data_IF_702951061305
#
_entry.id   IF_702951061305
#
_cell.length_a   1.000
_cell.length_b   1.000
_cell.length_c   1.000
_cell.angle_alpha   90.00
_cell.angle_beta   90.00
_cell.angle_gamma   90.00
#
_symmetry.space_group_name_H-M   'P 1'
#
loop_
_entity.id
_entity.type
_entity.pdbx_description
1 polymer ?
#
# COMPACT_ATOMS: atom_id res chain seq x y z
N UNK A 1 -32.18 27.47 -15.84
CA UNK A 1 -31.72 27.29 -14.19
C UNK A 1 -30.26 28.63 -14.37
N UNK A 2 -30.39 29.17 -13.36
CA UNK A 2 -29.27 30.37 -13.10
C UNK A 2 -28.22 29.85 -12.72
N UNK A 3 -26.79 30.69 -13.20
CA UNK A 3 -25.31 30.34 -13.67
C UNK A 3 -25.18 30.42 -11.77
N UNK A 4 -25.75 31.09 -10.95
CA UNK A 4 -25.20 31.14 -9.53
C UNK A 4 -25.53 29.44 -9.03
N UNK A 5 -27.03 29.05 -9.34
CA UNK A 5 -27.24 28.16 -8.80
C UNK A 5 -26.65 26.79 -9.05
N UNK A 6 -26.17 26.81 -10.28
CA UNK A 6 -24.79 25.71 -10.56
C UNK A 6 -23.46 25.88 -10.16
N UNK A 7 -22.86 27.50 -9.87
CA UNK A 7 -21.71 27.44 -9.01
C UNK A 7 -22.53 26.93 -7.08
N UNK A 8 -23.29 27.24 -6.80
CA UNK A 8 -23.36 26.67 -5.53
C UNK A 8 -23.22 25.04 -5.25
N UNK A 9 -23.89 24.59 -6.10
CA UNK A 9 -24.17 22.83 -6.74
C UNK A 9 -22.60 22.09 -6.78
N UNK A 10 -22.13 23.64 -7.27
CA UNK A 10 -20.48 22.79 -7.64
C UNK A 10 -20.01 22.46 -6.47
N UNK A 11 -19.77 23.94 -5.82
CA UNK A 11 -19.06 24.29 -4.66
C UNK A 11 -19.94 22.93 -3.39
N UNK A 12 -21.01 22.53 -3.29
CA UNK A 12 -21.44 21.43 -2.52
C UNK A 12 -21.33 19.92 -2.98
N UNK A 13 -20.57 20.08 -4.05
CA UNK A 13 -20.30 18.63 -4.23
C UNK A 13 -19.11 18.51 -4.63
N UNK A 14 -18.54 19.72 -4.30
CA UNK A 14 -16.87 19.74 -4.74
C UNK A 14 -15.98 19.26 -3.04
N UNK A 15 -16.91 19.71 -1.53
CA UNK A 15 -17.05 19.69 -0.82
C UNK A 15 -17.56 18.80 0.17
N UNK A 16 -18.14 17.99 -0.28
CA UNK A 16 -18.72 16.45 -0.05
C UNK A 16 -18.80 15.30 -0.12
N UNK A 17 -19.63 14.99 -1.47
CA UNK A 17 -19.92 14.11 -2.33
C UNK A 17 -18.23 13.52 -3.02
N UNK A 18 -17.71 14.60 -3.53
CA UNK A 18 -16.71 14.14 -4.46
C UNK A 18 -15.37 13.83 -2.82
N UNK A 19 -15.30 14.38 -1.85
CA UNK A 19 -14.53 13.86 -0.84
C UNK A 19 -14.69 12.89 -0.42
N UNK A 20 -16.40 12.58 -0.40
CA UNK A 20 -16.26 10.81 0.27
C UNK A 20 -16.28 10.31 -0.61
N UNK A 21 -16.06 10.34 -1.64
CA UNK A 21 -15.44 9.38 -3.00
C UNK A 21 -13.87 9.06 -2.82
N UNK A 22 -13.41 10.21 -3.00
CA UNK A 22 -11.56 9.97 -2.75
C UNK A 22 -11.26 9.59 -1.71
N UNK A 23 -12.04 9.50 -0.07
CA UNK A 23 -12.00 8.77 1.02
C UNK A 23 -11.71 7.64 0.44
N UNK A 24 -13.46 7.05 -0.22
CA UNK A 24 -13.43 5.56 0.00
C UNK A 24 -12.96 5.01 -1.45
N UNK A 25 -11.92 5.93 -2.27
CA UNK A 25 -11.22 4.87 -3.00
C UNK A 25 -9.99 5.22 -2.64
N UNK A 26 -9.52 5.61 -1.61
CA UNK A 26 -8.26 6.00 -1.01
C UNK A 26 -7.86 4.31 -0.07
N UNK A 27 -8.81 4.17 0.85
CA UNK A 27 -9.51 3.11 1.82
C UNK A 27 -9.57 1.80 0.88
N UNK A 28 -10.02 1.55 -0.61
CA UNK A 28 -10.28 0.72 -1.42
C UNK A 28 -8.91 0.40 -1.98
N UNK A 29 -8.19 1.38 -2.10
CA UNK A 29 -6.77 1.04 -2.39
C UNK A 29 -5.99 0.55 -1.34
N UNK A 30 -5.90 0.97 -0.15
CA UNK A 30 -4.87 0.56 1.37
C UNK A 30 -5.86 -0.93 1.47
N UNK A 31 -7.13 -1.19 1.33
CA UNK A 31 -7.55 -2.53 1.55
C UNK A 31 -6.68 -3.29 0.48
N UNK A 32 -7.06 -3.19 -0.88
CA UNK A 32 -5.76 -3.80 -1.77
C UNK A 32 -4.89 -4.03 -1.58
N UNK A 33 -3.81 -3.27 -1.55
CA UNK A 33 -2.22 -2.83 -0.95
C UNK A 33 -1.94 -3.88 0.23
N UNK A 34 -2.75 -4.39 0.77
CA UNK A 34 -2.67 -4.82 2.15
C UNK A 34 -2.64 -6.11 1.60
N UNK A 35 -4.04 -6.47 1.26
CA UNK A 35 -4.01 -7.95 0.27
C UNK A 35 -3.37 -8.57 -0.24
N UNK A 36 -2.76 -7.69 -1.44
CA UNK A 36 -1.89 -8.50 -2.55
C UNK A 36 -0.60 -8.14 -2.08
N UNK A 37 0.22 -7.34 -0.77
CA UNK A 37 1.27 -7.88 0.01
C UNK A 37 0.72 -8.79 1.18
N UNK A 38 -0.64 -9.41 1.07
CA UNK A 38 -0.72 -10.68 2.20
C UNK A 38 0.09 -10.31 3.89
N UNK A 39 0.60 -8.83 3.79
CA UNK A 39 0.83 -7.81 5.02
C UNK A 39 0.16 -8.61 6.28
N UNK A 40 -0.99 -9.24 6.49
CA UNK A 40 -1.71 -9.56 8.09
C UNK A 40 -1.17 -11.02 7.89
N UNK A 41 -1.55 -12.09 6.69
CA UNK A 41 -0.65 -13.34 6.51
C UNK A 41 0.74 -13.55 6.87
N UNK A 42 1.41 -12.55 6.45
CA UNK A 42 3.01 -12.88 5.95
C UNK A 42 3.17 -12.33 7.23
N UNK A 43 2.79 -11.32 8.07
CA UNK A 43 3.07 -11.07 9.54
C UNK A 43 3.51 -12.17 10.42
N UNK A 44 1.83 -12.80 10.71
CA UNK A 44 1.58 -13.83 11.61
C UNK A 44 2.51 -15.06 11.56
N UNK A 45 2.83 -15.25 9.95
CA UNK A 45 3.56 -16.32 9.36
C UNK A 45 4.88 -16.06 9.87
N UNK A 46 5.96 -15.10 10.10
CA UNK A 46 7.19 -14.96 10.77
C UNK A 46 7.22 -15.44 11.81
N UNK A 47 6.32 -15.68 12.91
CA UNK A 47 6.43 -16.40 14.05
C UNK A 47 6.03 -17.89 14.19
N UNK A 48 4.84 -17.82 13.38
CA UNK A 48 3.94 -19.33 13.48
C UNK A 48 5.30 -20.50 12.93
N UNK A 49 4.74 -21.59 13.06
CA UNK A 49 5.12 -22.52 13.64
C UNK A 49 6.31 -23.14 12.27
N UNK A 50 7.67 -22.94 12.18
CA UNK A 50 8.58 -22.91 11.38
C UNK A 50 8.86 -24.33 11.14
N UNK A 51 8.03 -25.63 11.17
CA UNK A 51 8.48 -26.77 11.06
C UNK A 51 7.81 -27.75 10.24
N UNK A 52 7.17 -27.01 8.98
CA UNK A 52 6.05 -27.26 8.08
C UNK A 52 7.13 -27.83 6.89
N UNK A 53 8.28 -27.21 6.55
CA UNK A 53 9.06 -27.99 5.46
C UNK A 53 10.41 -28.36 6.13
N UNK A 54 10.11 -29.33 7.42
CA UNK A 54 11.21 -30.27 7.78
C UNK A 54 11.08 -31.31 6.63
N UNK A 55 12.21 -31.58 6.02
CA UNK A 55 12.58 -32.90 5.66
C UNK A 55 12.54 -33.64 6.64
N UNK A 56 11.83 -34.70 6.57
CA UNK A 56 10.84 -36.03 7.76
C UNK A 56 12.78 -36.71 7.10
N UNK A 57 13.46 -36.78 8.36
CA UNK A 57 14.45 -37.84 8.61
C UNK A 57 13.60 -38.95 8.26
N UNK A 58 14.15 -39.44 7.19
CA UNK A 58 13.77 -40.74 7.02
C UNK A 58 15.06 -41.46 6.98
N UNK A 59 15.56 -42.26 7.92
CA UNK A 59 16.54 -43.66 8.37
C UNK A 59 15.68 -44.61 9.12
N UNK A 60 16.06 -45.72 8.60
CA UNK A 60 15.47 -46.97 9.65
C UNK A 60 16.88 -47.33 10.49
N UNK A 61 17.42 -46.21 11.22
CA UNK A 61 18.72 -46.09 12.30
C UNK A 61 18.86 -44.86 12.51
N UNK A 62 19.97 -44.98 13.81
CA UNK A 62 20.84 -43.38 13.97
C UNK A 62 21.66 -43.38 12.55
N UNK A 63 21.58 -42.45 11.67
CA UNK A 63 22.85 -42.27 11.01
C UNK A 63 22.89 -40.72 10.88
N UNK A 64 24.13 -40.39 12.11
CA UNK A 64 24.45 -38.88 12.02
C UNK A 64 24.82 -37.45 10.66
N UNK A 65 24.81 -38.40 9.68
CA UNK A 65 25.49 -38.03 8.70
C UNK A 65 24.11 -36.92 8.10
N UNK A 66 22.65 -38.13 7.79
CA UNK A 66 22.01 -37.96 7.31
C UNK A 66 21.10 -36.65 8.07
N UNK A 67 21.46 -36.73 9.71
CA UNK A 67 20.59 -35.66 10.51
C UNK A 67 21.81 -34.53 10.14
N UNK A 68 22.69 -34.47 9.75
CA UNK A 68 23.52 -33.24 9.56
C UNK A 68 23.30 -32.26 8.34
N UNK A 69 22.75 -33.35 7.09
CA UNK A 69 22.32 -33.26 5.71
C UNK A 69 20.79 -31.97 5.95
N UNK A 70 19.59 -33.18 6.30
CA UNK A 70 18.46 -32.71 6.85
C UNK A 70 18.49 -31.48 7.96
N UNK A 71 19.09 -31.29 9.09
CA UNK A 71 19.56 -29.71 9.62
C UNK A 71 19.96 -29.08 8.90
N UNK A 72 20.83 -28.88 8.09
CA UNK A 72 21.10 -28.18 6.97
C UNK A 72 20.29 -26.97 6.15
N UNK A 73 19.64 -28.39 5.59
CA UNK A 73 18.91 -27.92 4.35
C UNK A 73 17.34 -27.52 5.13
N UNK A 74 17.07 -27.69 6.11
CA UNK A 74 15.91 -26.91 6.83
C UNK A 74 16.69 -25.22 7.38
N UNK A 75 17.52 -25.37 7.65
CA UNK A 75 18.19 -24.08 8.29
C UNK A 75 18.37 -22.88 6.94
N UNK A 76 18.72 -23.45 5.84
CA UNK A 76 18.90 -22.82 5.04
C UNK A 76 17.76 -22.60 3.97
N UNK A 77 16.23 -23.54 3.56
CA UNK A 77 14.80 -22.62 3.90
C UNK A 77 14.28 -22.54 4.64
N UNK A 78 14.71 -21.85 6.13
CA UNK A 78 13.95 -21.01 7.03
C UNK A 78 14.56 -19.74 6.82
N UNK A 79 15.91 -19.58 6.22
CA UNK A 79 16.40 -18.47 6.13
C UNK A 79 15.94 -17.67 4.87
N UNK A 80 15.98 -18.30 3.97
CA UNK A 80 15.47 -17.87 2.51
C UNK A 80 13.75 -17.39 2.65
N UNK A 81 13.10 -18.53 3.85
CA UNK A 81 11.59 -18.09 3.85
C UNK A 81 11.37 -16.92 4.63
N UNK A 82 12.21 -16.28 5.54
CA UNK A 82 12.05 -15.35 6.23
C UNK A 82 12.47 -14.20 5.90
N UNK A 83 13.62 -14.27 4.77
CA UNK A 83 13.67 -12.93 3.89
C UNK A 83 13.32 -12.40 3.07
N UNK A 84 12.18 -13.60 2.21
CA UNK A 84 11.09 -13.54 1.13
C UNK A 84 10.22 -12.65 1.79
N UNK A 85 9.87 -13.26 3.38
CA UNK A 85 8.62 -12.89 3.61
C UNK A 85 8.67 -11.10 4.25
N UNK A 86 9.87 -11.00 4.96
CA UNK A 86 10.06 -9.83 5.25
C UNK A 86 10.16 -8.95 4.16
N UNK A 87 11.13 -8.76 3.13
CA UNK A 87 10.98 -8.49 2.15
C UNK A 87 9.43 -8.05 1.15
N UNK A 88 8.70 -8.81 1.45
CA UNK A 88 7.37 -8.58 1.31
C UNK A 88 6.97 -7.71 2.23
N UNK A 89 6.86 -7.82 3.14
CA UNK A 89 5.91 -7.24 4.30
C UNK A 89 6.79 -5.29 4.36
N UNK A 90 8.03 -5.59 3.84
CA UNK A 90 8.55 -3.81 3.85
C UNK A 90 7.95 -3.15 2.78
N UNK A 91 8.09 -4.53 1.29
CA UNK A 91 7.27 -3.84 0.23
C UNK A 91 6.16 -3.37 0.21
N UNK A 92 5.35 -3.78 0.59
CA UNK A 92 3.89 -3.77 1.39
C UNK A 92 3.58 -2.97 2.39
N UNK A 93 4.50 -2.42 2.98
CA UNK A 93 4.40 -1.08 4.13
C UNK A 93 5.12 -0.03 3.38
N UNK A 94 5.85 0.14 2.86
CA UNK A 94 6.62 1.25 1.96
C UNK A 94 5.55 1.73 1.05
N UNK A 95 4.57 0.81 -0.42
CA UNK A 95 3.42 1.11 -1.14
C UNK A 95 2.41 1.55 -0.20
N UNK A 96 2.27 1.25 1.03
CA UNK A 96 1.24 1.84 1.85
C UNK A 96 1.54 3.44 2.09
N UNK A 97 2.95 3.54 3.00
CA UNK A 97 2.99 4.99 3.21
C UNK A 97 3.04 5.84 1.61
N UNK A 98 3.86 5.45 0.56
CA UNK A 98 3.79 5.77 -0.80
C UNK A 98 2.24 6.56 -1.23
N UNK A 99 1.04 5.34 -1.10
CA UNK A 99 -0.25 5.75 -1.41
C UNK A 99 -0.60 7.15 -0.53
N UNK A 100 -0.41 6.87 0.62
CA UNK A 100 -0.54 7.90 1.94
C UNK A 100 -0.17 9.37 1.68
N UNK A 101 1.17 9.19 0.88
CA UNK A 101 1.68 10.53 0.48
C UNK A 101 0.92 11.14 -0.31
N UNK A 102 0.71 9.85 -0.98
CA UNK A 102 -0.15 10.65 -2.84
C UNK A 102 -1.30 10.99 -2.86
N UNK A 103 -1.98 10.53 -1.54
CA UNK A 103 -2.83 10.51 -1.32
C UNK A 103 -3.51 12.09 -0.98
N UNK A 104 -2.40 12.59 0.19
CA UNK A 104 -2.49 14.02 0.86
C UNK A 104 -1.71 15.23 0.00
N UNK A 105 -1.21 14.80 -1.23
CA UNK A 105 -0.69 15.69 -1.83
C UNK A 105 -2.09 15.97 -2.84
N UNK A 106 -2.75 14.51 -3.23
CA UNK A 106 -4.05 15.14 -4.03
C UNK A 106 -5.02 15.44 -3.67
N UNK A 107 -5.21 15.21 -2.02
CA UNK A 107 -6.66 15.55 -1.33
C UNK A 107 -5.73 17.15 -1.25
N UNK A 108 -5.01 17.79 -0.99
CA UNK A 108 -4.97 18.97 -0.70
C UNK A 108 -4.82 20.12 -2.04
N UNK A 109 -4.18 19.18 -2.90
CA UNK A 109 -4.98 19.97 -4.17
C UNK A 109 -6.15 19.77 -4.51
N UNK A 110 -7.04 19.07 -4.13
CA UNK A 110 -8.08 19.01 -4.46
C UNK A 110 -9.42 20.13 -3.84
N UNK A 111 -8.82 20.33 -2.13
CA UNK A 111 -9.31 21.53 -1.29
C UNK A 111 -9.28 22.90 -2.03
N UNK A 112 -7.48 22.85 -2.73
CA UNK A 112 -7.33 24.07 -2.93
C UNK A 112 -7.88 24.45 -4.36
N UNK A 113 -8.30 23.10 -5.66
CA UNK A 113 -8.53 23.79 -6.77
C UNK A 113 -9.67 24.95 -7.12
N UNK A 114 -10.81 25.27 -6.40
CA UNK A 114 -11.82 25.84 -7.00
C UNK A 114 -11.03 26.91 -6.79
N UNK A 115 -10.11 27.55 -5.91
CA UNK A 115 -9.32 28.92 -5.76
C UNK A 115 -8.19 28.99 -6.86
N UNK A 116 -7.32 28.10 -6.76
CA UNK A 116 -6.17 27.84 -7.34
C UNK A 116 -6.53 28.10 -9.29
N UNK A 117 -7.55 27.52 -9.70
CA UNK A 117 -7.80 27.62 -11.20
C UNK A 117 -7.58 29.03 -11.79
N UNK A 118 -8.75 29.82 -11.15
CA UNK A 118 -9.36 31.49 -11.21
C UNK A 118 -7.83 32.20 -11.25
N UNK A 119 -6.78 31.36 -9.76
CA UNK A 119 -5.37 32.26 -9.57
C UNK A 119 -4.71 32.21 -10.61
N UNK A 120 -4.21 30.88 -10.86
CA UNK A 120 -3.47 30.89 -12.24
C UNK A 120 -4.20 31.04 -13.38
N UNK A 121 -5.10 31.19 -14.02
CA UNK A 121 -5.75 31.47 -15.15
C UNK A 121 -5.61 33.24 -15.60
N UNK A 122 -6.12 34.19 -14.83
CA UNK A 122 -5.94 35.28 -14.39
C UNK A 122 -4.40 35.55 -14.15
N UNK A 123 -3.49 34.57 -13.36
CA UNK A 123 -2.09 35.09 -13.20
C UNK A 123 -1.27 34.98 -14.08
N UNK A 124 -1.78 33.88 -15.30
CA UNK A 124 -1.21 33.56 -17.00
C UNK A 124 -1.41 34.80 -17.93
N UNK A 125 -2.98 34.91 -17.64
CA UNK A 125 -3.62 36.34 -18.50
C UNK A 125 -2.55 37.68 -18.13
N UNK A 126 -2.33 37.71 -16.85
CA UNK A 126 -1.47 39.00 -16.55
C UNK A 126 -0.32 38.94 -16.91
N UNK A 127 0.21 37.82 -16.86
CA UNK A 127 1.73 37.70 -17.76
C UNK A 127 1.94 37.83 -19.13
N UNK A 128 1.12 37.45 -19.98
CA UNK A 128 0.83 37.98 -21.37
C UNK A 128 0.77 39.09 -21.85
N UNK A 129 0.38 39.47 -20.73
CA UNK A 129 -0.31 41.04 -21.46
C UNK A 129 0.90 41.86 -20.86
N UNK A 130 2.04 42.13 -19.90
CA UNK A 130 2.81 42.66 -19.87
C UNK A 130 3.81 42.19 -20.41
#
# INVERSE_FOLDING_TARGET
MGMAVLFFEYIGWHYSRAISEMIGLFRNLVWFFYHFFSIGILSRTLISPVWRLEEKYRSDGFNPQALFESLVVNLISRIVGVLLRSALIISGLLSEIFLAALFIISFAAWLAFPALIPILFIGGLTLLLL
#
